data_IF_555052039090
#
_entry.id   IF_555052039090
#
_cell.length_a   1.000
_cell.length_b   1.000
_cell.length_c   1.000
_cell.angle_alpha   90.00
_cell.angle_beta   90.00
_cell.angle_gamma   90.00
#
_symmetry.space_group_name_H-M   'P 1'
#
loop_
_entity.id
_entity.type
_entity.pdbx_description
1 polymer ?
#
# COMPACT_ATOMS: atom_id res chain seq x y z
N UNK A 1 2.67 -11.58 -12.90
CA UNK A 1 3.49 -11.33 -13.98
C UNK A 1 3.76 -12.41 -14.25
N UNK A 2 4.38 -12.89 -15.82
CA UNK A 2 5.23 -13.87 -16.39
C UNK A 2 6.79 -13.88 -15.65
N UNK A 3 6.94 -15.17 -15.24
CA UNK A 3 8.25 -14.98 -14.59
C UNK A 3 8.89 -16.62 -15.46
N UNK A 4 10.09 -16.33 -16.17
CA UNK A 4 10.73 -17.39 -16.78
C UNK A 4 12.02 -18.32 -15.92
N UNK A 5 11.94 -19.15 -15.55
CA UNK A 5 13.50 -19.54 -14.13
C UNK A 5 13.87 -20.91 -15.61
N UNK A 6 14.99 -20.36 -15.42
CA UNK A 6 16.21 -21.12 -15.61
C UNK A 6 16.58 -22.26 -15.35
N UNK A 7 16.24 -23.48 -16.11
CA UNK A 7 16.53 -24.90 -15.24
C UNK A 7 17.88 -25.16 -15.08
N UNK A 8 19.07 -24.61 -14.03
CA UNK A 8 20.05 -24.83 -13.65
C UNK A 8 20.23 -24.66 -12.75
N UNK A 9 20.78 -25.82 -11.68
CA UNK A 9 21.51 -25.22 -10.67
C UNK A 9 20.34 -24.65 -9.20
N UNK A 10 19.23 -24.80 -9.59
CA UNK A 10 18.08 -23.78 -8.57
C UNK A 10 17.13 -25.24 -8.56
N UNK A 11 16.39 -24.99 -7.27
CA UNK A 11 15.01 -26.15 -7.02
C UNK A 11 14.37 -25.60 -7.63
N UNK A 12 13.72 -25.76 -8.77
CA UNK A 12 12.94 -24.98 -10.06
C UNK A 12 11.05 -25.39 -9.34
N UNK A 13 11.35 -27.04 -9.00
CA UNK A 13 10.04 -27.13 -8.34
C UNK A 13 9.73 -26.10 -7.47
N UNK A 14 10.10 -25.61 -6.38
CA UNK A 14 9.78 -25.28 -5.20
C UNK A 14 9.73 -23.57 -4.89
N UNK A 15 11.10 -23.31 -6.48
CA UNK A 15 10.39 -22.03 -6.61
C UNK A 15 8.89 -21.77 -7.71
N UNK A 16 9.03 -22.43 -8.65
CA UNK A 16 7.51 -22.37 -9.54
C UNK A 16 6.21 -22.67 -8.87
N UNK A 17 6.32 -23.64 -7.86
CA UNK A 17 5.06 -24.19 -6.44
C UNK A 17 5.17 -22.86 -5.78
N UNK A 18 5.48 -22.20 -4.81
CA UNK A 18 5.71 -20.99 -4.27
C UNK A 18 5.36 -19.38 -5.39
N UNK A 19 5.91 -19.61 -6.40
CA UNK A 19 5.89 -18.36 -7.29
C UNK A 19 3.92 -18.43 -8.05
N UNK A 20 3.70 -19.83 -7.99
CA UNK A 20 2.47 -20.01 -8.31
C UNK A 20 1.10 -19.80 -7.44
N UNK A 21 1.93 -19.69 -6.33
CA UNK A 21 0.59 -19.68 -5.34
C UNK A 21 0.03 -18.33 -5.18
N UNK A 22 1.24 -17.79 -5.56
CA UNK A 22 1.22 -15.72 -5.24
C UNK A 22 0.52 -15.45 -6.40
N UNK A 23 -0.12 -15.81 -7.03
CA UNK A 23 -0.65 -16.10 -9.06
C UNK A 23 0.33 -15.44 -10.02
N UNK A 24 1.54 -15.71 -10.16
CA UNK A 24 2.04 -15.44 -10.95
C UNK A 24 2.20 -16.76 -12.19
N UNK A 25 2.46 -16.19 -13.41
CA UNK A 25 2.52 -17.38 -14.17
C UNK A 25 4.16 -17.43 -14.65
N UNK A 26 4.63 -18.69 -14.17
CA UNK A 26 5.99 -19.34 -14.17
C UNK A 26 6.28 -20.58 -15.19
N UNK A 27 7.03 -20.08 -15.83
CA UNK A 27 7.60 -20.72 -16.91
C UNK A 27 9.16 -21.45 -16.68
N UNK A 28 9.32 -22.74 -16.38
CA UNK A 28 10.90 -23.69 -16.01
C UNK A 28 11.26 -24.09 -17.95
N UNK A 29 12.49 -23.76 -17.98
CA UNK A 29 12.76 -23.52 -19.35
C UNK A 29 14.20 -24.13 -19.12
N UNK A 30 15.08 -25.21 -19.90
CA UNK A 30 16.40 -25.94 -19.91
C UNK A 30 17.15 -25.16 -20.00
N UNK A 31 16.88 -24.15 -21.60
CA UNK A 31 17.71 -23.34 -22.44
C UNK A 31 17.25 -22.59 -22.75
N UNK A 32 18.58 -21.22 -22.59
CA UNK A 32 18.37 -19.96 -23.07
C UNK A 32 18.21 -19.69 -24.22
N UNK A 33 18.00 -20.76 -25.46
CA UNK A 33 17.16 -20.57 -26.96
C UNK A 33 15.38 -20.76 -26.46
N UNK A 34 15.26 -21.32 -25.27
CA UNK A 34 13.47 -21.35 -25.22
C UNK A 34 12.74 -19.97 -24.60
N UNK A 35 13.80 -18.66 -24.50
CA UNK A 35 13.19 -17.86 -23.39
C UNK A 35 12.26 -16.74 -24.85
N UNK A 36 11.57 -16.79 -23.92
CA UNK A 36 10.26 -16.20 -24.93
C UNK A 36 9.98 -14.91 -24.15
N UNK A 37 9.07 -13.74 -24.50
CA UNK A 37 9.24 -12.60 -23.51
C UNK A 37 8.80 -12.90 -22.78
N UNK A 38 8.99 -12.13 -21.59
CA UNK A 38 8.93 -12.15 -20.21
C UNK A 38 8.88 -11.52 -18.97
N UNK A 39 8.61 -10.92 -18.01
CA UNK A 39 8.45 -10.14 -17.06
C UNK A 39 9.87 -9.91 -15.97
N UNK A 40 10.22 -11.22 -15.61
CA UNK A 40 11.45 -11.27 -15.00
C UNK A 40 12.12 -12.54 -15.77
N UNK A 41 13.58 -12.68 -15.27
CA UNK A 41 14.05 -14.20 -15.63
C UNK A 41 14.74 -14.36 -14.54
N UNK A 42 15.16 -15.48 -14.09
CA UNK A 42 15.12 -16.13 -12.64
C UNK A 42 16.47 -16.87 -13.08
N UNK A 43 17.73 -16.62 -12.92
CA UNK A 43 19.17 -17.29 -13.14
C UNK A 43 20.22 -17.50 -12.27
N UNK A 44 20.21 -19.07 -12.18
CA UNK A 44 21.60 -19.61 -11.21
C UNK A 44 22.83 -19.01 -12.15
N UNK A 45 23.40 -17.78 -11.36
CA UNK A 45 24.61 -17.30 -11.84
C UNK A 45 25.81 -18.58 -11.94
N UNK A 46 25.69 -19.46 -10.64
CA UNK A 46 27.11 -20.41 -10.43
C UNK A 46 26.84 -21.75 -11.52
N UNK A 47 25.43 -21.48 -12.22
CA UNK A 47 25.29 -22.71 -13.08
C UNK A 47 25.22 -22.16 -14.55
N UNK A 48 25.26 -20.96 -14.71
CA UNK A 48 25.20 -20.39 -15.80
C UNK A 48 26.45 -19.25 -16.27
N UNK A 49 27.46 -19.78 -17.60
CA UNK A 49 28.37 -18.63 -17.56
C UNK A 49 28.14 -17.09 -17.68
N UNK A 50 28.66 -16.54 -17.45
CA UNK A 50 28.32 -14.86 -17.71
C UNK A 50 28.40 -14.17 -18.89
N UNK A 51 28.68 -15.20 -20.05
CA UNK A 51 28.52 -13.92 -21.42
C UNK A 51 27.11 -14.71 -22.07
N UNK A 52 26.51 -15.78 -21.36
CA UNK A 52 25.37 -16.23 -21.28
C UNK A 52 24.54 -15.61 -20.76
N UNK A 53 24.75 -14.99 -19.61
CA UNK A 53 23.76 -14.40 -18.65
C UNK A 53 22.93 -12.82 -19.21
N UNK A 54 24.85 -12.28 -19.58
CA UNK A 54 24.67 -11.17 -20.39
C UNK A 54 24.15 -11.37 -21.68
N UNK A 55 24.25 -12.30 -22.27
CA UNK A 55 23.14 -12.33 -23.94
C UNK A 55 21.49 -12.03 -23.41
N UNK A 56 21.19 -13.16 -22.45
CA UNK A 56 19.78 -12.72 -21.95
C UNK A 56 19.38 -11.50 -21.44
N UNK A 57 20.63 -11.00 -21.01
CA UNK A 57 20.04 -9.57 -20.60
C UNK A 57 19.86 -8.68 -21.90
N UNK A 58 20.70 -9.00 -22.92
CA UNK A 58 20.72 -8.00 -24.30
C UNK A 58 19.40 -8.67 -24.98
N UNK A 59 19.04 -9.85 -25.00
CA UNK A 59 17.60 -10.21 -25.78
C UNK A 59 16.39 -9.68 -25.15
N UNK A 60 16.84 -9.98 -23.62
CA UNK A 60 15.09 -9.00 -22.91
C UNK A 60 15.72 -8.17 -22.23
N UNK A 61 15.20 -7.11 -22.74
CA UNK A 61 16.08 -5.52 -22.19
C UNK A 61 14.67 -5.17 -21.42
N UNK A 62 13.74 -5.81 -21.43
CA UNK A 62 12.23 -5.53 -20.64
C UNK A 62 12.13 -6.00 -19.82
N UNK A 63 12.73 -7.36 -19.38
CA UNK A 63 12.52 -8.09 -18.66
C UNK A 63 13.80 -7.95 -17.36
N UNK A 64 13.24 -7.79 -15.80
CA UNK A 64 13.76 -7.83 -14.59
C UNK A 64 14.84 -8.51 -14.93
N UNK A 65 15.64 -8.97 -14.53
CA UNK A 65 16.95 -9.96 -14.58
C UNK A 65 17.53 -10.42 -13.08
N UNK A 66 16.63 -11.39 -12.62
CA UNK A 66 17.27 -11.55 -11.02
C UNK A 66 18.34 -12.96 -11.13
N UNK A 67 19.37 -12.76 -10.33
CA UNK A 67 20.66 -13.57 -9.98
C UNK A 67 20.75 -14.43 -9.19
N UNK A 68 20.61 -15.59 -8.93
CA UNK A 68 20.76 -16.72 -7.63
C UNK A 68 22.80 -16.61 -7.68
N UNK A 69 23.06 -16.19 -6.66
CA UNK A 69 24.56 -16.79 -6.15
C UNK A 69 24.89 -17.58 -5.29
N UNK A 70 26.01 -18.00 -5.26
CA UNK A 70 26.40 -18.12 -4.01
C UNK A 70 27.03 -17.80 -3.00
N UNK A 71 27.30 -16.43 -3.38
CA UNK A 71 28.51 -15.82 -2.29
C UNK A 71 27.53 -14.18 -2.98
N UNK A 72 27.62 -12.96 -1.71
CA UNK A 72 27.04 -11.77 -1.90
C UNK A 72 28.60 -10.68 -2.80
N UNK A 73 29.63 -11.45 -2.89
CA UNK A 73 31.06 -11.13 -3.73
C UNK A 73 31.07 -11.57 -5.33
N UNK A 74 29.86 -12.27 -5.55
CA UNK A 74 30.04 -12.16 -6.91
C UNK A 74 29.73 -11.35 -7.78
N UNK A 75 30.37 -10.43 -8.83
CA UNK A 75 30.20 -9.94 -9.29
C UNK A 75 29.04 -9.92 -10.25
N UNK A 76 27.83 -9.37 -10.78
CA UNK A 76 26.80 -9.82 -11.27
C UNK A 76 27.57 -9.66 -12.92
N UNK A 77 26.88 -10.66 -13.98
CA UNK A 77 27.57 -9.81 -15.33
C UNK A 77 26.57 -9.06 -16.21
N UNK A 78 25.20 -8.81 -15.53
CA UNK A 78 25.03 -7.72 -15.84
C UNK A 78 24.52 -6.70 -15.24
N UNK A 79 24.72 -5.26 -15.77
CA UNK A 79 24.60 -4.34 -14.52
C UNK A 79 23.26 -3.73 -13.86
N UNK A 80 22.46 -4.68 -14.73
CA UNK A 80 20.90 -4.04 -14.27
C UNK A 80 20.26 -5.60 -13.37
N UNK A 81 21.06 -6.10 -12.69
CA UNK A 81 20.43 -7.50 -12.22
C UNK A 81 20.64 -7.02 -11.02
N UNK A 82 18.89 -7.95 -10.48
CA UNK A 82 18.77 -8.13 -9.00
C UNK A 82 19.39 -9.50 -8.30
N UNK A 83 19.99 -9.43 -7.11
CA UNK A 83 20.80 -10.53 -6.27
C UNK A 83 20.01 -11.15 -5.47
N UNK A 84 19.98 -12.48 -5.41
CA UNK A 84 19.99 -13.13 -4.07
C UNK A 84 21.14 -14.52 -3.62
N UNK A 85 20.94 -14.17 -1.92
CA UNK A 85 22.27 -15.23 -1.96
C UNK A 85 21.55 -16.45 -1.98
N UNK A 86 22.17 -17.61 -2.55
CA UNK A 86 21.77 -18.93 -1.45
C UNK A 86 22.50 -19.19 -0.27
N UNK A 87 21.59 -20.31 0.46
CA UNK A 87 20.70 -20.98 0.22
C UNK A 87 19.26 -20.23 -0.27
N UNK A 88 18.61 -20.35 -1.00
CA UNK A 88 17.17 -19.67 -1.54
C UNK A 88 15.90 -19.78 -0.45
N UNK A 89 16.18 -18.09 0.46
CA UNK A 89 14.72 -18.35 1.14
C UNK A 89 13.85 -17.87 0.31
N UNK A 90 12.76 -18.85 0.29
CA UNK A 90 11.43 -18.45 -0.96
C UNK A 90 10.54 -16.79 -0.19
N UNK A 91 10.70 -16.94 1.23
CA UNK A 91 10.13 -15.66 1.41
C UNK A 91 10.85 -14.37 1.23
N UNK A 92 11.94 -14.49 0.37
CA UNK A 92 12.70 -13.05 0.32
C UNK A 92 12.80 -13.73 -1.03
N UNK A 93 12.32 -14.21 -1.68
CA UNK A 93 12.36 -14.18 -3.28
C UNK A 93 10.89 -14.06 -3.69
N UNK A 94 9.86 -14.38 -2.64
CA UNK A 94 8.50 -14.22 -2.69
C UNK A 94 7.96 -12.27 -2.83
N UNK A 95 8.84 -11.64 -1.75
CA UNK A 95 9.01 -10.43 -1.67
C UNK A 95 9.63 -9.48 -2.35
N UNK A 96 10.86 -10.40 -3.32
CA UNK A 96 11.77 -9.14 -4.32
C UNK A 96 10.55 -9.15 -4.83
N UNK A 97 9.78 -10.59 -5.66
CA UNK A 97 8.72 -10.56 -6.83
C UNK A 97 7.38 -9.54 -6.66
N UNK A 98 7.41 -9.19 -5.38
CA UNK A 98 6.09 -8.50 -5.13
C UNK A 98 6.73 -6.73 -5.30
N UNK A 99 7.85 -6.69 -4.87
CA UNK A 99 8.64 -5.59 -5.56
C UNK A 99 8.31 -5.10 -6.78
N UNK A 100 8.87 -6.23 -7.45
CA UNK A 100 9.14 -5.74 -9.19
C UNK A 100 7.48 -6.07 -9.89
N UNK A 101 6.93 -6.58 -8.92
CA UNK A 101 4.91 -6.31 -9.59
C UNK A 101 4.70 -5.51 -9.25
N UNK A 102 5.03 -4.66 -8.33
CA UNK A 102 4.37 -3.41 -7.77
C UNK A 102 4.99 -2.23 -8.53
N UNK A 103 6.22 -2.54 -8.68
CA UNK A 103 6.87 -1.59 -9.75
C UNK A 103 6.62 -1.70 -11.34
N UNK A 104 6.18 -2.51 -11.74
CA UNK A 104 5.28 -3.10 -13.17
C UNK A 104 4.18 -2.56 -12.67
N UNK A 105 3.24 -2.84 -12.05
CA UNK A 105 1.98 -3.14 -12.86
C UNK A 105 1.14 -2.16 -11.32
N UNK A 106 1.58 -1.48 -10.51
CA UNK A 106 1.57 -0.51 -9.30
C UNK A 106 1.79 0.59 -10.02
N UNK A 107 2.15 1.02 -10.92
CA UNK A 107 3.52 2.04 -11.56
C UNK A 107 2.38 2.46 -13.11
N UNK A 108 1.70 1.68 -13.43
CA UNK A 108 0.75 2.05 -15.09
C UNK A 108 -0.52 2.83 -14.31
N UNK A 109 -1.54 2.14 -13.97
CA UNK A 109 -3.00 2.52 -13.95
C UNK A 109 -3.03 3.21 -12.42
N UNK A 110 -2.78 3.10 -11.66
CA UNK A 110 -2.72 3.38 -10.63
C UNK A 110 -1.81 5.18 -10.43
N UNK A 111 -1.08 5.07 -10.94
CA UNK A 111 0.22 6.34 -11.15
C UNK A 111 -0.51 7.06 -11.72
N UNK A 112 -1.24 6.84 -13.08
CA UNK A 112 -2.07 7.64 -14.08
C UNK A 112 -3.07 8.74 -13.40
N UNK A 113 -3.86 7.71 -12.34
CA UNK A 113 -4.78 8.08 -11.46
C UNK A 113 -4.43 9.57 -10.60
N UNK A 114 -3.02 8.96 -9.89
CA UNK A 114 -2.93 9.55 -8.83
C UNK A 114 -1.57 10.41 -8.63
N UNK A 115 -1.69 11.53 -9.60
CA UNK A 115 -0.68 12.32 -9.80
C UNK A 115 -1.56 13.48 -9.12
N UNK A 116 -0.59 14.67 -8.95
CA UNK A 116 -0.49 15.86 -8.44
C UNK A 116 -1.59 16.44 -8.41
N UNK A 117 -2.22 17.00 -9.43
CA UNK A 117 -3.00 17.24 -9.58
C UNK A 117 -4.69 17.09 -9.14
N UNK A 118 -4.24 15.98 -9.54
CA UNK A 118 -5.65 14.92 -9.18
C UNK A 118 -5.94 14.98 -7.32
N UNK A 119 -5.04 14.16 -7.30
CA UNK A 119 -4.90 14.27 -5.26
C UNK A 119 -5.21 15.33 -4.75
N UNK A 120 -4.40 16.65 -5.52
CA UNK A 120 -4.97 18.02 -4.28
C UNK A 120 -5.81 18.57 -5.30
N UNK A 121 -6.68 17.90 -6.29
CA UNK A 121 -7.94 18.46 -7.00
C UNK A 121 -8.96 19.43 -5.65
N UNK A 122 -9.33 20.37 -5.42
CA UNK A 122 -9.89 21.16 -4.08
C UNK A 122 -9.50 22.36 -3.96
N UNK A 123 -10.56 23.06 -2.97
CA UNK A 123 -10.48 24.49 -2.77
C UNK A 123 -9.52 24.61 -0.79
N UNK A 124 -9.99 23.52 -0.25
CA UNK A 124 -10.11 22.94 1.22
C UNK A 124 -8.69 24.09 1.84
N UNK A 125 -9.51 24.62 2.50
CA UNK A 125 -8.15 25.42 3.25
C UNK A 125 -6.47 24.85 3.64
N UNK A 126 -7.39 23.45 3.92
CA UNK A 126 -6.06 21.92 4.69
C UNK A 126 -4.93 21.34 3.16
N UNK A 127 -5.62 21.89 2.12
CA UNK A 127 -4.98 21.48 0.63
C UNK A 127 -4.16 22.92 0.31
N UNK A 128 -4.49 23.69 0.10
CA UNK A 128 -4.28 25.26 0.44
C UNK A 128 -2.89 25.29 0.80
N UNK A 129 -2.88 24.95 1.65
CA UNK A 129 -1.61 25.03 2.60
C UNK A 129 -0.31 23.84 2.25
N UNK A 130 -1.08 23.03 2.30
CA UNK A 130 -0.04 21.74 1.23
C UNK A 130 0.36 22.26 0.29
N UNK A 131 -0.24 22.98 -0.91
CA UNK A 131 -0.18 23.42 -1.91
C UNK A 131 1.19 24.48 -1.71
N UNK A 132 0.92 25.46 -0.98
CA UNK A 132 1.60 26.90 -0.74
C UNK A 132 2.92 26.09 -0.05
N UNK A 133 3.11 25.24 1.08
CA UNK A 133 4.37 24.28 1.34
C UNK A 133 5.27 24.21 0.18
N UNK A 134 4.44 23.01 -0.53
CA UNK A 134 5.40 22.17 -1.80
C UNK A 134 5.60 23.28 -2.79
N UNK A 135 5.35 24.53 -2.90
CA UNK A 135 5.71 25.93 -3.61
C UNK A 135 7.02 26.11 -3.14
N UNK A 136 6.76 26.63 -1.81
CA UNK A 136 7.66 27.44 -1.10
C UNK A 136 9.51 26.11 -0.82
N UNK A 137 9.30 25.13 -0.04
CA UNK A 137 9.83 23.62 0.04
C UNK A 137 10.88 23.09 -1.16
N UNK A 138 9.79 23.50 -2.74
CA UNK A 138 10.82 23.49 -3.81
C UNK A 138 11.79 24.18 -4.32
N UNK A 139 12.02 25.34 -3.63
CA UNK A 139 13.47 26.20 -3.43
C UNK A 139 14.33 26.07 -2.69
N UNK A 140 14.10 25.14 -2.29
CA UNK A 140 15.12 24.32 -0.72
C UNK A 140 15.31 23.38 -1.18
N UNK A 141 16.77 22.95 -0.63
CA UNK A 141 17.68 21.32 -0.88
C UNK A 141 17.54 20.90 0.55
N UNK A 142 17.09 21.52 1.84
CA UNK A 142 16.85 21.12 2.77
C UNK A 142 16.02 19.88 3.12
N UNK A 143 16.45 18.84 3.63
CA UNK A 143 15.25 17.76 3.91
C UNK A 143 14.18 18.19 4.09
N UNK A 144 12.72 16.92 3.87
CA UNK A 144 11.42 17.37 3.69
C UNK A 144 11.22 15.97 4.84
N UNK A 145 10.19 16.40 5.51
CA UNK A 145 9.55 14.92 5.99
C UNK A 145 7.95 15.36 5.81
N UNK A 146 7.45 14.07 5.36
CA UNK A 146 6.11 14.34 4.81
C UNK A 146 5.45 13.06 5.79
N UNK A 147 4.57 13.79 6.74
CA UNK A 147 3.52 12.93 7.54
C UNK A 147 2.44 12.79 7.13
N UNK A 148 1.84 11.50 6.95
CA UNK A 148 0.40 11.37 6.26
C UNK A 148 -0.43 9.99 6.37
N UNK A 149 -1.23 9.84 6.96
CA UNK A 149 -1.84 8.24 6.65
C UNK A 149 -1.32 7.71 5.24
N UNK A 150 -1.31 5.89 5.77
CA UNK A 150 -1.33 5.35 4.34
C UNK A 150 -2.47 5.92 2.87
N UNK A 151 -1.70 5.83 1.66
CA UNK A 151 -2.59 6.13 0.74
C UNK A 151 -2.53 8.05 0.17
N UNK A 152 -2.05 8.61 1.71
CA UNK A 152 -2.56 10.19 1.54
C UNK A 152 -1.41 10.47 0.46
N UNK A 153 -0.34 10.17 -0.39
CA UNK A 153 -0.03 10.93 -1.69
C UNK A 153 1.56 11.42 -1.32
N UNK A 154 1.82 10.77 -0.15
CA UNK A 154 3.39 11.29 0.21
C UNK A 154 4.21 10.94 -0.52
N UNK A 155 4.43 10.04 -1.69
CA UNK A 155 5.38 9.94 -3.15
C UNK A 155 5.22 11.13 -4.06
N UNK A 156 3.87 11.20 -3.94
CA UNK A 156 3.08 11.68 -5.16
C UNK A 156 3.72 13.81 -4.61
N UNK A 157 3.68 14.03 -3.59
CA UNK A 157 3.81 15.07 -2.97
C UNK A 157 5.46 15.17 -2.83
N UNK A 158 6.16 14.39 -2.22
CA UNK A 158 7.89 14.09 -2.69
C UNK A 158 8.40 14.22 -4.21
N UNK A 159 7.56 13.64 -5.30
CA UNK A 159 7.82 14.05 -6.50
C UNK A 159 7.86 15.42 -6.81
N UNK A 160 6.42 15.83 -6.28
CA UNK A 160 5.95 17.35 -7.18
C UNK A 160 6.68 18.36 -6.75
N UNK A 161 7.95 18.13 -5.40
CA UNK A 161 8.46 19.07 -4.79
C UNK A 161 9.82 19.17 -5.63
N UNK A 162 10.35 18.03 -5.87
CA UNK A 162 11.27 17.06 -6.91
C UNK A 162 11.27 18.27 -7.87
N UNK A 163 9.95 17.80 -9.17
CA UNK A 163 9.96 18.38 -10.76
C UNK A 163 9.42 20.05 -10.35
N UNK A 164 9.43 20.31 -9.07
CA UNK A 164 9.42 21.80 -9.17
C UNK A 164 10.69 22.31 -8.56
N UNK A 165 11.55 21.87 -8.24
CA UNK A 165 12.97 22.03 -7.36
C UNK A 165 14.07 22.64 -8.55
N UNK A 166 14.94 22.79 -8.12
CA UNK A 166 16.24 22.96 -9.78
C UNK A 166 16.70 22.17 -9.44
N UNK A 167 16.79 20.80 -8.95
CA UNK A 167 16.96 19.23 -9.02
C UNK A 167 15.70 18.48 -10.41
N UNK A 168 14.72 19.23 -10.67
CA UNK A 168 13.93 19.43 -12.06
C UNK A 168 14.62 18.81 -13.08
N UNK A 169 14.34 17.71 -13.27
CA UNK A 169 14.82 16.95 -14.60
C UNK A 169 16.47 16.22 -14.39
N UNK A 170 16.81 15.83 -12.89
CA UNK A 170 17.16 14.81 -12.64
C UNK A 170 16.54 13.39 -12.17
N UNK A 171 17.39 12.28 -11.73
CA UNK A 171 16.83 11.36 -10.98
C UNK A 171 15.73 11.40 -9.67
N UNK A 172 14.88 11.17 -9.98
CA UNK A 172 14.06 11.00 -8.30
C UNK A 172 13.76 9.51 -8.28
N UNK A 173 14.64 9.19 -7.15
CA UNK A 173 14.14 8.03 -6.72
C UNK A 173 13.41 7.68 -5.39
N UNK A 174 12.45 7.14 -5.49
CA UNK A 174 11.38 6.61 -4.78
C UNK A 174 11.58 5.37 -3.81
N UNK A 175 11.32 4.82 -2.84
CA UNK A 175 11.17 3.54 -2.38
C UNK A 175 10.61 3.72 -1.09
N UNK A 176 10.17 2.38 -0.82
CA UNK A 176 8.88 2.46 0.90
C UNK A 176 9.96 1.24 1.15
N UNK A 177 10.22 1.44 3.12
CA UNK A 177 11.36 1.15 3.48
C UNK A 177 10.39 -0.18 4.14
N UNK A 178 9.65 0.03 4.22
CA UNK A 178 8.55 -1.01 4.88
C UNK A 178 8.39 -2.41 3.73
N UNK A 179 8.75 -2.05 2.54
CA UNK A 179 8.39 -3.23 1.34
C UNK A 179 9.48 -4.66 1.07
N UNK A 180 10.57 -4.05 2.08
CA UNK A 180 11.79 -4.82 2.19
C UNK A 180 12.26 -5.37 3.26
N UNK A 181 12.57 -6.54 3.61
CA UNK A 181 13.91 -6.87 4.84
C UNK A 181 14.78 -5.83 4.84
N UNK A 182 15.02 -5.78 5.95
CA UNK A 182 15.98 -4.75 6.63
C UNK A 182 17.53 -4.86 5.28
N UNK A 183 18.26 -6.01 5.62
CA UNK A 183 18.88 -6.52 4.91
C UNK A 183 19.11 -6.57 3.11
N UNK A 184 18.43 -6.82 2.84
CA UNK A 184 17.62 -6.51 1.74
C UNK A 184 17.70 -4.59 0.77
N UNK A 185 16.60 -4.09 2.27
CA UNK A 185 16.46 -2.77 1.81
C UNK A 185 18.08 -2.03 1.73
N UNK A 186 18.79 -2.61 2.86
CA UNK A 186 20.47 -2.14 2.86
C UNK A 186 21.24 -2.42 1.53
N UNK A 187 21.08 -3.54 1.11
CA UNK A 187 21.47 -3.95 -0.04
C UNK A 187 21.21 -2.97 -1.12
N UNK A 188 20.10 -2.91 -1.54
CA UNK A 188 19.38 -1.67 -2.37
C UNK A 188 19.92 -0.39 -1.98
N UNK A 189 19.83 0.10 -0.51
CA UNK A 189 19.55 1.75 -0.87
C UNK A 189 21.73 1.90 -0.83
N UNK A 190 22.66 0.87 -0.41
CA UNK A 190 23.66 1.33 0.13
C UNK A 190 24.89 0.05 -0.49
N UNK A 191 24.05 -1.12 -1.01
CA UNK A 191 24.91 -1.94 -1.45
C UNK A 191 24.95 -2.28 -2.99
N UNK A 192 25.68 -3.34 -3.33
CA UNK A 192 25.65 -3.58 -4.82
C UNK A 192 26.27 -2.83 -5.85
N UNK A 193 25.97 -2.70 -7.41
CA UNK A 193 27.16 -2.19 -8.22
C UNK A 193 26.65 -0.74 -8.37
N UNK A 194 25.25 -0.45 -8.30
CA UNK A 194 24.75 0.88 -8.20
C UNK A 194 23.70 1.33 -7.00
N UNK A 195 23.92 1.59 -6.18
CA UNK A 195 23.17 1.43 -4.70
C UNK A 195 22.21 2.78 -5.45
N UNK A 196 20.67 2.72 -4.98
CA UNK A 196 20.16 3.64 -5.55
C UNK A 196 20.26 4.94 -5.06
N UNK A 197 20.84 5.26 -3.75
CA UNK A 197 21.78 6.25 -3.54
C UNK A 197 22.77 7.18 -4.04
N UNK A 198 23.57 6.20 -4.51
CA UNK A 198 24.11 6.68 -5.80
C UNK A 198 23.61 7.43 -6.99
N UNK A 199 22.33 6.19 -7.62
CA UNK A 199 21.77 6.64 -9.07
C UNK A 199 21.09 7.84 -8.27
N UNK A 200 20.85 8.63 -6.90
CA UNK A 200 20.09 9.48 -6.60
C UNK A 200 21.09 10.73 -6.77
N UNK A 201 22.47 10.97 -7.70
CA UNK A 201 23.17 12.10 -7.58
C UNK A 201 23.00 12.96 -8.17
N UNK A 202 22.91 14.07 -7.93
CA UNK A 202 22.26 15.53 -8.03
C UNK A 202 20.88 15.01 -8.59
N UNK A 203 19.96 14.54 -7.94
CA UNK A 203 18.60 14.70 -7.73
C UNK A 203 18.18 14.32 -6.41
N UNK A 204 17.28 13.29 -6.29
CA UNK A 204 16.27 13.45 -4.85
C UNK A 204 16.29 11.82 -4.56
N UNK A 205 16.58 11.85 -3.48
CA UNK A 205 15.94 10.41 -3.07
C UNK A 205 14.82 10.31 -1.42
N UNK A 206 13.42 9.61 -2.18
CA UNK A 206 12.78 9.69 -0.97
C UNK A 206 12.55 8.52 -0.59
N UNK A 207 12.49 8.07 0.66
CA UNK A 207 12.13 7.24 1.31
C UNK A 207 11.16 7.16 2.45
N UNK A 208 10.17 6.58 1.68
CA UNK A 208 8.33 6.07 2.67
C UNK A 208 8.59 4.96 4.08
N UNK A 209 8.07 5.72 5.54
CA UNK A 209 8.26 4.93 6.09
C UNK A 209 9.68 4.57 6.95
N UNK A 210 10.35 5.53 7.14
CA UNK A 210 11.39 5.90 7.16
C UNK A 210 11.53 5.31 8.99
N UNK A 211 10.82 5.17 9.83
CA UNK A 211 10.59 4.47 10.80
C UNK A 211 10.78 3.14 10.85
N UNK A 212 10.69 2.34 9.67
CA UNK A 212 10.87 0.85 9.50
C UNK A 212 12.41 0.96 9.09
N UNK A 213 13.13 1.43 8.75
CA UNK A 213 14.65 1.72 8.71
C UNK A 213 15.20 0.48 9.43
N UNK A 214 15.86 -0.12 9.47
CA UNK A 214 16.74 -0.97 10.22
C UNK A 214 18.02 0.24 10.48
N UNK A 215 18.59 -0.38 12.44
CA UNK A 215 19.60 0.84 12.83
C UNK A 215 21.20 0.76 11.90
N UNK A 216 21.35 -0.70 11.13
CA UNK A 216 22.62 0.04 10.08
C UNK A 216 21.90 0.99 9.13
N UNK A 217 21.26 0.79 8.66
CA UNK A 217 20.48 1.78 7.08
C UNK A 217 20.52 3.16 7.64
N UNK A 218 19.90 3.20 9.45
CA UNK A 218 19.63 4.42 9.68
C UNK A 218 21.20 5.57 10.00
N UNK A 219 22.32 4.73 10.18
CA UNK A 219 23.64 4.86 10.43
C UNK A 219 24.25 5.79 9.28
N UNK A 220 23.70 4.82 7.84
CA UNK A 220 24.46 4.81 6.81
C UNK A 220 23.47 6.35 5.95
N UNK A 221 22.43 6.56 6.19
CA UNK A 221 21.30 7.34 5.73
C UNK A 221 22.11 8.89 6.52
N UNK A 222 22.26 8.33 8.18
CA UNK A 222 22.60 9.87 8.39
C UNK A 222 24.13 10.20 7.71
N UNK A 223 24.80 9.48 7.56
CA UNK A 223 26.22 9.33 7.24
C UNK A 223 26.45 10.31 5.95
N UNK A 224 25.71 10.02 4.96
CA UNK A 224 25.10 10.34 3.99
C UNK A 224 24.58 11.68 3.70
N UNK A 225 23.71 11.84 5.09
CA UNK A 225 23.17 13.10 5.42
C UNK A 225 24.36 14.69 5.44
N UNK A 226 25.14 13.96 6.23
CA UNK A 226 26.26 14.65 6.80
C UNK A 226 27.82 15.15 6.10
N UNK A 227 27.94 13.78 5.32
CA UNK A 227 29.37 14.39 4.98
C UNK A 227 28.54 13.87 3.37
N UNK A 228 27.41 13.86 2.74
CA UNK A 228 27.17 14.12 1.22
C UNK A 228 28.14 12.87 0.99
N UNK A 229 28.42 11.56 1.42
CA UNK A 229 29.63 10.65 0.85
C UNK A 229 28.75 9.13 1.40
N UNK A 230 28.91 8.32 0.47
CA UNK A 230 28.80 6.96 0.52
C UNK A 230 30.23 6.00 0.35
N UNK A 231 29.92 4.96 1.21
CA UNK A 231 31.38 3.77 1.29
C UNK A 231 30.81 2.81 0.41
N UNK A 232 30.77 2.69 -0.83
CA UNK A 232 30.59 1.24 -2.08
C UNK A 232 31.47 0.95 -2.00
N UNK A 233 31.97 -0.86 -1.78
CA UNK A 233 32.65 -1.53 -1.71
C UNK A 233 34.45 -0.87 -1.30
N UNK A 234 34.10 -0.25 -0.55
CA UNK A 234 35.59 0.35 0.35
C UNK A 234 35.69 1.73 -0.41
N UNK A 235 35.38 1.93 -1.20
CA UNK A 235 35.44 2.99 -1.59
C UNK A 235 34.25 4.66 -1.36
N UNK A 236 35.06 5.68 -1.10
CA UNK A 236 33.73 7.00 -0.90
C UNK A 236 33.70 7.58 -1.61
N UNK A 237 32.15 7.24 -2.41
CA UNK A 237 31.65 8.01 -3.80
C UNK A 237 30.96 9.40 -3.13
N UNK A 238 31.54 10.52 -3.89
CA UNK A 238 30.60 11.56 -3.54
C UNK A 238 28.91 11.72 -3.28
N UNK A 239 28.09 11.64 -3.21
CA UNK A 239 26.48 11.92 -3.59
C UNK A 239 25.99 13.04 -2.76
N UNK A 240 25.80 13.97 -3.76
CA UNK A 240 24.57 14.87 -3.62
C UNK A 240 23.19 14.63 -3.89
N UNK A 241 22.99 13.57 -3.29
CA UNK A 241 21.55 13.71 -3.27
C UNK A 241 20.33 14.11 -2.10
N UNK A 242 18.99 14.91 -2.57
CA UNK A 242 18.40 15.54 -1.60
C UNK A 242 17.55 14.37 -1.06
N UNK A 243 17.61 14.67 0.15
CA UNK A 243 16.80 13.36 1.06
C UNK A 243 14.84 14.46 1.06
N UNK A 244 14.13 13.47 0.97
CA UNK A 244 12.85 13.46 1.32
C UNK A 244 12.27 12.23 2.33
N UNK A 245 11.46 12.65 3.52
CA UNK A 245 11.43 11.22 4.22
C UNK A 245 9.70 11.36 4.30
N UNK A 246 9.15 10.29 4.28
CA UNK A 246 7.53 9.85 4.65
C UNK A 246 7.66 9.20 5.72
N UNK A 247 6.06 9.10 6.39
CA UNK A 247 5.84 8.58 7.60
C UNK A 247 3.99 8.97 8.08
N UNK A 248 3.72 8.08 8.46
CA UNK A 248 2.32 7.89 8.98
C UNK A 248 2.55 9.18 10.60
N UNK A 249 1.50 9.78 10.25
CA UNK A 249 1.45 10.74 11.40
C UNK A 249 1.37 10.15 12.82
N UNK A 250 1.07 9.10 13.27
CA UNK A 250 0.60 9.03 14.20
C UNK A 250 2.16 8.24 15.28
N UNK A 251 3.47 8.06 14.02
CA UNK A 251 4.95 7.35 14.50
C UNK A 251 5.52 8.39 15.26
N UNK A 252 5.16 9.88 15.52
CA UNK A 252 5.10 10.95 16.35
C UNK A 252 6.09 10.50 17.69
N UNK A 253 5.52 9.70 18.49
CA UNK A 253 6.05 8.72 19.70
C UNK A 253 7.59 8.50 18.76
N UNK A 254 8.22 9.23 18.60
CA UNK A 254 9.65 8.84 18.07
C UNK A 254 10.66 7.99 19.23
N UNK A 255 10.10 7.92 19.92
CA UNK A 255 11.15 7.37 21.17
C UNK A 255 11.23 5.66 21.09
N UNK A 256 12.21 5.69 19.99
CA UNK A 256 12.88 4.47 20.02
C UNK A 256 13.13 3.30 18.56
N UNK A 257 12.23 3.99 17.74
CA UNK A 257 12.54 3.51 16.43
C UNK A 257 13.73 4.16 15.64
N UNK A 258 13.15 5.63 15.23
CA UNK A 258 14.76 6.38 14.89
C UNK A 258 15.69 6.58 15.82
N UNK A 259 17.02 6.44 15.23
CA UNK A 259 18.21 7.35 15.98
C UNK A 259 18.01 8.92 16.41
N UNK A 260 18.26 9.30 17.47
CA UNK A 260 18.17 10.74 17.84
C UNK A 260 18.76 11.73 16.66
N UNK A 261 19.96 11.47 16.11
CA UNK A 261 20.49 12.40 15.51
C UNK A 261 19.45 12.55 14.14
N UNK A 262 19.86 11.25 13.41
CA UNK A 262 19.19 10.78 12.29
C UNK A 262 17.68 11.90 12.26
N UNK A 263 17.04 11.83 13.63
CA UNK A 263 15.73 12.52 13.11
C UNK A 263 16.12 13.95 13.60
N UNK A 264 16.74 14.83 14.18
CA UNK A 264 16.84 16.13 14.20
C UNK A 264 17.20 16.45 12.77
N UNK A 265 18.10 15.82 12.35
CA UNK A 265 18.66 15.93 10.71
C UNK A 265 17.35 15.89 9.20
N UNK A 266 16.71 14.81 9.67
CA UNK A 266 15.48 14.85 8.74
C UNK A 266 14.66 15.74 9.25
N UNK A 267 14.23 16.20 10.64
CA UNK A 267 13.31 16.98 10.67
C UNK A 267 13.59 18.46 10.50
N UNK A 268 13.86 18.84 9.67
CA UNK A 268 14.26 19.84 8.79
C UNK A 268 13.39 21.24 8.72
N UNK A 269 12.43 20.44 7.70
CA UNK A 269 10.98 20.85 7.26
C UNK A 269 9.73 20.14 7.20
N UNK A 270 8.82 20.13 7.55
CA UNK A 270 7.94 19.15 8.08
C UNK A 270 6.45 19.36 6.87
N UNK A 271 5.86 18.37 6.35
CA UNK A 271 4.86 18.69 5.89
C UNK A 271 3.37 17.89 6.05
N UNK A 272 2.18 17.60 6.43
CA UNK A 272 0.96 17.17 7.32
C UNK A 272 0.31 17.25 5.94
N UNK A 273 0.15 15.55 5.67
CA UNK A 273 -0.89 15.57 4.80
C UNK A 273 -2.76 15.39 5.54
N UNK A 274 -2.86 15.96 5.14
CA UNK A 274 -4.68 15.58 5.34
C UNK A 274 -4.88 14.31 5.13
N UNK A 275 -6.02 13.37 5.50
CA UNK A 275 -6.72 12.43 5.63
C UNK A 275 -7.97 12.59 4.53
N UNK A 276 -8.55 11.94 3.42
CA UNK A 276 -9.44 12.48 2.81
C UNK A 276 -10.74 12.77 3.31
N UNK A 277 -10.72 12.19 4.78
CA UNK A 277 -11.76 12.44 5.54
C UNK A 277 -12.17 13.79 6.40
N UNK A 278 -10.82 14.66 6.32
CA UNK A 278 -10.97 15.81 6.99
C UNK A 278 -10.32 16.77 6.12
N UNK A 279 -10.50 16.22 4.58
CA UNK A 279 -11.10 17.10 3.24
C UNK A 279 -12.23 16.98 2.00
N UNK A 280 -13.44 16.39 2.81
CA UNK A 280 -14.56 15.63 2.21
C UNK A 280 -14.95 16.79 1.18
N UNK A 281 -14.73 18.47 1.34
CA UNK A 281 -15.53 19.17 0.08
C UNK A 281 -14.46 19.29 -1.35
N UNK A 282 -13.45 18.13 -0.79
CA UNK A 282 -12.21 18.09 -2.16
C UNK A 282 -13.07 16.96 -2.70
N UNK A 283 -13.60 15.64 -2.06
CA UNK A 283 -13.75 14.69 -2.58
C UNK A 283 -14.71 14.31 -3.69
N UNK A 284 -15.75 15.16 -4.58
CA UNK A 284 -16.07 15.46 -5.65
C UNK A 284 -15.22 16.19 -6.91
N UNK A 285 -14.45 16.86 -6.22
CA UNK A 285 -13.12 17.50 -7.27
C UNK A 285 -12.23 15.82 -7.83
N UNK A 286 -12.14 15.40 -6.43
CA UNK A 286 -10.78 14.34 -6.64
C UNK A 286 -12.04 12.88 -7.85
N UNK A 287 -13.03 13.10 -7.23
CA UNK A 287 -13.61 11.99 -8.25
C UNK A 287 -13.71 12.52 -9.74
N UNK A 288 -14.57 13.38 -9.53
CA UNK A 288 -14.61 13.89 -11.16
C UNK A 288 -13.31 13.98 -12.17
N UNK A 289 -11.94 14.25 -11.66
CA UNK A 289 -10.79 13.96 -12.33
C UNK A 289 -10.84 12.58 -12.42
N UNK A 290 -10.69 11.81 -11.84
CA UNK A 290 -10.58 10.17 -11.46
C UNK A 290 -11.10 9.72 -12.60
N UNK A 291 -12.49 10.17 -12.54
CA UNK A 291 -13.58 9.26 -13.60
C UNK A 291 -13.06 10.15 -15.04
N UNK A 292 -12.61 10.89 -15.39
CA UNK A 292 -12.28 12.08 -16.10
C UNK A 292 -11.30 11.24 -17.05
N UNK A 293 -10.26 10.54 -16.23
CA UNK A 293 -8.61 9.86 -16.35
C UNK A 293 -9.14 8.82 -17.16
N UNK A 294 -10.25 8.02 -15.98
CA UNK A 294 -11.06 6.58 -16.61
C UNK A 294 -12.28 6.62 -17.60
N UNK A 295 -12.06 7.24 -18.23
CA UNK A 295 -12.53 7.21 -19.77
C UNK A 295 -12.45 6.78 -20.71
N UNK A 296 -12.85 5.67 -20.52
CA UNK A 296 -13.10 4.78 -22.45
C UNK A 296 -13.59 5.40 -23.33
N UNK A 297 -13.21 5.59 -24.45
CA UNK A 297 -13.72 6.32 -25.52
C UNK A 297 -14.53 7.66 -25.48
N UNK A 298 -13.69 8.60 -25.16
CA UNK A 298 -13.86 10.00 -24.31
C UNK A 298 -15.14 10.39 -23.47
N UNK A 299 -16.09 9.08 -23.45
CA UNK A 299 -17.49 9.55 -22.74
C UNK A 299 -17.19 9.48 -21.22
N UNK A 300 -18.25 10.74 -20.52
CA UNK A 300 -17.72 10.74 -19.03
C UNK A 300 -19.02 9.07 -18.61
N UNK A 301 -18.09 8.94 -17.60
CA UNK A 301 -18.52 7.63 -16.67
C UNK A 301 -20.08 8.69 -15.50
N UNK A 302 -20.71 8.60 -15.63
CA UNK A 302 -21.49 9.41 -14.38
C UNK A 302 -21.78 8.17 -13.12
N UNK A 303 -21.65 8.63 -12.28
CA UNK A 303 -22.40 8.28 -10.76
C UNK A 303 -23.69 8.66 -10.39
N UNK A 304 -24.36 7.31 -10.28
CA UNK A 304 -25.61 7.71 -9.50
C UNK A 304 -25.48 8.15 -8.37
N UNK A 305 -27.03 8.93 -8.08
CA UNK A 305 -27.06 9.71 -6.91
C UNK A 305 -26.47 8.37 -5.63
N UNK A 306 -27.01 7.21 -5.86
CA UNK A 306 -27.11 6.52 -4.37
C UNK A 306 -25.86 6.05 -4.36
N UNK A 307 -24.56 6.14 -5.49
CA UNK A 307 -23.15 5.78 -5.60
C UNK A 307 -22.62 7.04 -5.00
N UNK A 308 -22.62 8.17 -5.24
CA UNK A 308 -22.33 9.53 -4.79
C UNK A 308 -22.39 10.19 -3.36
N UNK A 309 -23.73 9.34 -2.87
CA UNK A 309 -23.92 9.27 -1.72
C UNK A 309 -22.89 8.21 -0.92
N UNK A 310 -22.85 7.30 -1.05
CA UNK A 310 -22.21 6.09 -0.36
C UNK A 310 -20.35 6.42 -0.22
N UNK A 311 -19.80 6.76 -1.26
CA UNK A 311 -18.69 7.63 -1.65
C UNK A 311 -18.65 8.64 -0.52
N UNK A 312 -19.36 9.73 -0.40
CA UNK A 312 -19.13 10.98 0.44
C UNK A 312 -19.16 10.17 1.97
N UNK A 313 -20.09 9.22 2.09
CA UNK A 313 -20.40 8.78 3.61
C UNK A 313 -19.28 7.60 4.12
N UNK A 314 -18.39 7.36 3.35
CA UNK A 314 -17.04 6.54 3.41
C UNK A 314 -16.28 7.43 3.98
N UNK A 315 -15.08 6.72 5.00
CA UNK A 315 -13.98 7.63 5.77
C UNK A 315 -12.56 7.02 4.87
N UNK A 316 -12.96 6.25 4.20
CA UNK A 316 -11.34 6.13 3.31
C UNK A 316 -10.51 6.07 4.07
N UNK A 317 -10.04 4.63 5.09
CA UNK A 317 -8.85 4.69 5.99
C UNK A 317 -7.76 4.72 4.82
N UNK A 318 -7.87 3.83 3.71
CA UNK A 318 -7.13 3.92 2.54
C UNK A 318 -6.96 5.06 1.80
N UNK A 319 -7.47 6.48 2.36
CA UNK A 319 -7.36 7.33 1.85
C UNK A 319 -7.37 7.70 0.04
N UNK A 320 -6.91 8.31 -0.99
CA UNK A 320 -7.05 8.52 -1.95
C UNK A 320 -6.55 7.43 -2.75
N UNK A 321 -5.80 6.52 -2.52
CA UNK A 321 -5.69 5.05 -3.08
C UNK A 321 -6.75 3.79 -3.31
N UNK A 322 -6.91 4.27 -1.88
CA UNK A 322 -8.91 3.45 -1.80
C UNK A 322 -9.80 3.81 -2.85
N UNK A 323 -9.71 5.05 -2.51
CA UNK A 323 -11.12 5.73 -3.42
C UNK A 323 -10.48 5.40 -4.83
N UNK A 324 -9.45 5.57 -5.47
CA UNK A 324 -8.68 5.55 -6.85
C UNK A 324 -9.30 3.87 -7.00
N UNK A 325 -8.71 2.85 -6.37
CA UNK A 325 -9.22 1.38 -6.36
C UNK A 325 -10.34 0.93 -6.59
N UNK A 326 -11.69 1.62 -5.91
CA UNK A 326 -12.66 1.67 -6.00
C UNK A 326 -13.52 2.31 -7.19
N UNK A 327 -13.15 3.46 -7.83
CA UNK A 327 -13.91 4.05 -8.80
C UNK A 327 -12.94 3.02 -10.16
N UNK A 328 -12.22 2.81 -10.26
CA UNK A 328 -11.32 1.68 -11.55
C UNK A 328 -12.27 0.44 -11.29
N UNK A 329 -12.27 0.15 -10.20
CA UNK A 329 -13.48 -1.90 -10.20
C UNK A 329 -14.52 -1.18 -10.32
N UNK A 330 -15.53 -0.11 -10.48
CA UNK A 330 -16.78 0.51 -10.49
C UNK A 330 -16.59 0.81 -11.81
N UNK A 331 -15.71 1.61 -12.21
CA UNK A 331 -16.14 2.07 -13.69
C UNK A 331 -15.81 0.48 -14.97
N UNK A 332 -15.03 -0.45 -14.27
CA UNK A 332 -15.28 -1.80 -15.19
C UNK A 332 -16.15 -2.76 -14.86
N UNK A 333 -16.71 -2.26 -13.99
CA UNK A 333 -18.35 -3.19 -13.54
C UNK A 333 -19.67 -2.66 -14.27
N UNK A 334 -19.41 -1.48 -14.34
CA UNK A 334 -20.33 -0.34 -15.59
C UNK A 334 -20.52 -0.66 -16.71
N UNK A 335 -18.91 -1.19 -17.37
CA UNK A 335 -19.18 -1.24 -18.45
C UNK A 335 -19.16 -0.08 -19.94
N UNK A 336 -18.87 1.02 -19.38
CA UNK A 336 -18.68 2.00 -19.83
C UNK A 336 -20.39 3.13 -19.62
N UNK A 337 -21.59 2.49 -18.73
CA UNK A 337 -22.50 3.26 -17.93
C UNK A 337 -22.27 3.64 -16.91
N UNK A 338 -23.90 4.14 -16.91
CA UNK A 338 -23.42 4.61 -15.00
C UNK A 338 -22.79 4.17 -13.99
N UNK A 339 -22.56 4.40 -13.04
CA UNK A 339 -22.05 3.64 -11.27
C UNK A 339 -22.64 3.77 -10.79
N UNK A 340 -23.42 2.70 -10.35
CA UNK A 340 -24.44 2.36 -9.42
C UNK A 340 -23.73 1.79 -8.41
N UNK A 341 -24.38 1.66 -6.82
CA UNK A 341 -23.97 1.66 -5.91
C UNK A 341 -23.37 0.06 -5.76
N UNK A 342 -24.05 -0.89 -6.52
CA UNK A 342 -23.53 -2.68 -6.28
C UNK A 342 -22.56 -2.62 -7.40
N UNK A 343 -21.70 -1.86 -8.23
CA UNK A 343 -20.87 -1.37 -8.54
C UNK A 343 -19.69 -1.23 -8.03
N UNK A 344 -19.71 -0.44 -6.66
CA UNK A 344 -18.91 -0.04 -5.58
C UNK A 344 -18.26 -1.11 -4.96
N UNK A 345 -16.78 -1.51 -4.14
CA UNK A 345 -16.59 -2.26 -3.75
C UNK A 345 -17.62 -2.85 -2.44
N UNK A 346 -18.09 -3.99 -1.84
CA UNK A 346 -19.08 -4.18 -0.85
C UNK A 346 -18.86 -3.51 0.71
N UNK A 347 -17.53 -2.91 1.33
CA UNK A 347 -17.17 -2.50 2.28
C UNK A 347 -17.98 -0.83 2.17
N UNK A 348 -17.84 -0.61 1.02
CA UNK A 348 -18.58 0.97 0.77
C UNK A 348 -19.38 1.20 0.66
N UNK A 349 -20.30 -0.06 0.01
CA UNK A 349 -21.72 -0.79 -0.13
C UNK A 349 -22.55 -0.61 1.12
N UNK A 350 -21.80 -1.36 2.25
CA UNK A 350 -22.69 -1.53 3.50
C UNK A 350 -22.75 -0.34 4.74
N UNK A 351 -21.52 0.46 4.20
CA UNK A 351 -21.72 1.69 5.50
C UNK A 351 -23.18 2.66 4.86
N UNK A 352 -23.53 2.52 3.64
CA UNK A 352 -24.91 3.37 3.20
C UNK A 352 -25.91 2.47 3.47
N UNK A 353 -26.10 1.85 3.43
CA UNK A 353 -27.40 0.25 3.77
C UNK A 353 -27.63 0.55 4.84
N UNK A 354 -26.64 0.90 6.18
CA UNK A 354 -27.40 1.54 7.53
C UNK A 354 -27.74 3.10 7.53
N UNK A 355 -27.71 4.06 6.41
CA UNK A 355 -28.04 5.05 6.51
C UNK A 355 -29.21 5.34 5.43
N UNK A 356 -29.21 4.50 4.82
CA UNK A 356 -30.50 4.76 3.08
C UNK A 356 -32.13 4.23 4.21
N UNK A 357 -32.04 4.76 5.66
CA UNK A 357 -33.65 5.20 5.75
C UNK A 357 -34.34 6.19 5.38
N UNK A 358 -33.14 7.54 5.51
CA UNK A 358 -33.86 8.85 5.41
C UNK A 358 -33.70 9.60 3.97
N UNK A 359 -34.10 8.78 2.62
CA UNK A 359 -35.05 9.80 1.60
C UNK A 359 -36.37 9.68 2.46
N UNK A 360 -37.34 10.31 2.34
CA UNK A 360 -38.69 10.57 2.17
C UNK A 360 -39.32 9.75 0.49
N UNK A 361 -39.39 8.57 0.40
CA UNK A 361 -39.76 7.56 -0.17
C UNK A 361 -41.09 7.95 0.10
N UNK A 362 -41.67 7.55 -1.09
CA UNK A 362 -42.88 7.33 -1.21
C UNK A 362 -43.85 7.26 0.36
N UNK A 363 -44.47 7.75 0.57
CA UNK A 363 -45.17 7.56 2.30
C UNK A 363 -46.08 6.35 2.50
N UNK A 364 -45.97 5.44 1.41
CA UNK A 364 -46.47 4.23 0.97
C UNK A 364 -45.48 2.94 1.62
N UNK A 365 -44.45 3.24 1.39
CA UNK A 365 -42.99 2.99 2.11
C UNK A 365 -42.42 2.60 3.24
N UNK A 366 -42.76 3.78 3.67
CA UNK A 366 -42.87 3.64 5.27
C UNK A 366 -42.68 2.59 6.08
N UNK A 367 -41.94 2.01 6.55
CA UNK A 367 -42.07 0.96 7.73
C UNK A 367 -42.55 1.71 9.32
N UNK A 368 -43.50 0.74 9.62
CA UNK A 368 -43.88 1.53 11.09
C UNK A 368 -42.90 1.48 12.10
N UNK A 369 -42.94 2.44 13.02
CA UNK A 369 -41.99 2.73 14.25
C UNK A 369 -41.48 1.76 14.94
N UNK A 370 -42.57 0.44 14.81
CA UNK A 370 -42.74 -0.45 15.89
C UNK A 370 -41.55 -2.09 15.17
N UNK A 371 -41.90 -1.45 13.58
CA UNK A 371 -40.87 -2.35 12.85
C UNK A 371 -39.28 -1.79 12.56
N UNK A 372 -39.74 -0.75 12.59
CA UNK A 372 -37.65 0.13 12.79
C UNK A 372 -37.06 -0.18 13.97
N UNK A 373 -37.78 -0.17 15.22
CA UNK A 373 -37.37 -0.39 16.54
C UNK A 373 -37.13 -1.69 16.44
N UNK A 374 -37.83 -2.97 16.13
CA UNK A 374 -38.10 -4.53 16.64
C UNK A 374 -36.37 -4.54 15.70
N UNK A 375 -36.60 -4.18 14.43
CA UNK A 375 -35.10 -4.07 13.63
C UNK A 375 -33.93 -3.65 14.40
N UNK A 376 -33.80 -2.34 14.73
CA UNK A 376 -32.73 -1.66 15.64
C UNK A 376 -32.36 -2.64 16.77
N UNK A 377 -33.47 -2.59 17.49
CA UNK A 377 -33.22 -3.77 18.71
C UNK A 377 -32.19 -5.42 18.45
N UNK A 378 -32.90 -5.57 17.30
CA UNK A 378 -32.43 -7.21 17.16
C UNK A 378 -30.87 -6.52 16.88
N UNK A 379 -30.16 -5.98 15.71
CA UNK A 379 -29.57 -5.84 15.33
C UNK A 379 -28.18 -5.33 16.54
N UNK A 380 -28.31 -4.55 17.23
CA UNK A 380 -28.03 -4.30 18.47
C UNK A 380 -27.68 -5.38 19.37
N UNK A 381 -28.64 -6.19 19.68
CA UNK A 381 -28.43 -7.23 20.55
C UNK A 381 -27.52 -8.27 19.93
N UNK A 382 -27.23 -8.60 18.20
CA UNK A 382 -26.34 -9.64 18.15
C UNK A 382 -24.92 -8.76 18.23
N UNK A 383 -24.94 -7.77 17.73
CA UNK A 383 -23.61 -6.64 17.56
C UNK A 383 -23.06 -6.84 19.37
N UNK A 384 -23.90 -6.99 20.35
CA UNK A 384 -23.51 -6.90 21.58
C UNK A 384 -22.85 -8.44 21.79
N UNK A 385 -23.78 -9.19 21.44
CA UNK A 385 -23.32 -11.22 21.07
C UNK A 385 -22.06 -11.19 20.86
N UNK A 386 -22.11 -10.75 19.78
CA UNK A 386 -20.67 -11.01 18.74
C UNK A 386 -19.33 -10.68 19.94
N UNK A 387 -19.76 -8.89 20.28
CA UNK A 387 -18.36 -8.53 20.86
C UNK A 387 -17.87 -8.93 21.88
N UNK A 388 -19.16 -9.57 22.79
CA UNK A 388 -18.90 -10.84 24.20
C UNK A 388 -18.62 -12.15 24.16
N UNK A 389 -18.25 -12.47 22.62
CA UNK A 389 -17.80 -13.89 22.24
C UNK A 389 -18.85 -14.94 22.70
N UNK A 390 -20.52 -14.07 22.31
CA UNK A 390 -21.59 -15.13 22.80
C UNK A 390 -21.70 -15.25 24.24
N UNK A 391 -20.97 -14.61 25.40
CA UNK A 391 -21.40 -14.79 26.65
C UNK A 391 -22.73 -14.01 26.94
N UNK A 392 -23.93 -14.43 27.36
CA UNK A 392 -25.09 -14.14 27.23
C UNK A 392 -24.86 -13.27 28.94
N UNK A 393 -24.46 -13.95 30.06
CA UNK A 393 -24.41 -13.18 31.22
C UNK A 393 -23.59 -12.05 30.65
N UNK A 394 -22.80 -11.60 30.19
CA UNK A 394 -21.57 -10.55 30.26
C UNK A 394 -22.05 -9.59 28.91
N UNK A 395 -23.09 -10.11 28.65
CA UNK A 395 -24.28 -9.19 27.35
C UNK A 395 -24.99 -9.02 28.25
N UNK A 396 -25.89 -9.44 29.03
CA UNK A 396 -27.15 -8.98 29.77
C UNK A 396 -26.19 -8.04 30.92
N UNK A 397 -25.37 -8.18 31.21
CA UNK A 397 -24.58 -6.67 32.02
C UNK A 397 -24.34 -5.23 31.25
N UNK A 398 -24.16 -5.56 29.82
CA UNK A 398 -23.45 -4.38 29.05
C UNK A 398 -24.72 -3.71 28.34
N UNK A 399 -25.77 -4.21 28.42
CA UNK A 399 -27.43 -4.16 27.96
C UNK A 399 -28.40 -3.55 29.22
N UNK A 400 -27.52 -3.48 30.80
CA UNK A 400 -28.09 -3.40 31.70
C UNK A 400 -29.53 -3.97 32.27
N UNK A 401 -29.87 -5.41 31.79
CA UNK A 401 -30.79 -6.15 31.65
C UNK A 401 -30.55 -7.52 32.72
N UNK A 402 -31.68 -8.17 32.83
CA UNK A 402 -31.36 -9.35 33.62
C UNK A 402 -31.17 -10.25 32.76
N UNK A 403 -30.56 -11.51 33.25
CA UNK A 403 -30.50 -12.50 32.32
C UNK A 403 -32.06 -13.03 31.23
N UNK A 404 -33.05 -12.87 32.44
CA UNK A 404 -34.46 -13.14 32.19
C UNK A 404 -34.74 -12.45 30.87
N UNK A 405 -34.36 -10.80 31.09
CA UNK A 405 -34.59 -9.85 30.19
C UNK A 405 -34.31 -9.90 28.90
N UNK A 406 -33.20 -10.52 28.86
CA UNK A 406 -32.16 -10.38 27.85
C UNK A 406 -32.47 -11.40 26.94
N UNK A 407 -32.78 -12.49 27.37
CA UNK A 407 -33.30 -14.07 27.24
C UNK A 407 -34.78 -13.95 26.31
N UNK A 408 -35.62 -12.90 26.88
CA UNK A 408 -36.90 -12.82 26.49
C UNK A 408 -36.94 -11.94 25.13
N UNK A 409 -36.10 -11.13 25.31
CA UNK A 409 -35.57 -10.21 24.17
C UNK A 409 -35.11 -10.44 22.90
N UNK A 410 -34.16 -11.40 23.44
CA UNK A 410 -33.26 -13.42 22.08
C UNK A 410 -34.37 -13.64 21.58
N UNK A 411 -35.35 -14.48 22.41
CA UNK A 411 -36.68 -15.03 21.69
C UNK A 411 -37.50 -14.09 20.93
N UNK A 412 -38.10 -13.21 21.15
CA UNK A 412 -38.74 -12.13 20.49
C UNK A 412 -38.24 -11.77 19.15
N UNK A 413 -36.90 -11.88 18.74
CA UNK A 413 -35.92 -11.28 17.91
C UNK A 413 -35.56 -12.57 16.99
N UNK A 414 -36.09 -14.12 17.78
CA UNK A 414 -35.73 -15.40 17.01
C UNK A 414 -34.34 -15.33 16.75
N UNK A 415 -33.65 -14.68 18.08
CA UNK A 415 -32.20 -14.99 17.80
C UNK A 415 -31.90 -16.69 18.80
N UNK A 416 -32.17 -17.70 17.67
CA UNK A 416 -31.82 -18.90 18.57
C UNK A 416 -30.84 -19.10 18.93
N UNK A 417 -30.57 -20.45 19.48
CA UNK A 417 -29.94 -20.69 21.03
C UNK A 417 -28.75 -21.95 19.97
N UNK A 418 -28.39 -21.23 19.31
CA UNK A 418 -27.42 -22.54 18.18
C UNK A 418 -25.89 -22.08 18.13
N UNK A 419 -25.84 -20.97 18.81
CA UNK A 419 -23.76 -21.63 18.91
C UNK A 419 -23.22 -20.89 20.74
N UNK A 420 -23.10 -22.65 21.20
CA UNK A 420 -22.72 -22.69 22.44
C UNK A 420 -23.02 -23.68 23.16
N UNK A 421 -22.72 -24.85 22.50
CA UNK A 421 -22.53 -25.84 23.67
C UNK A 421 -20.94 -26.40 23.23
N UNK A 422 -20.60 -25.78 24.60
CA UNK A 422 -19.22 -25.54 24.95
C UNK A 422 -19.33 -25.51 26.26
N UNK A 423 -19.36 -26.04 27.40
CA UNK A 423 -19.10 -26.11 28.97
C UNK A 423 -20.40 -26.98 29.92
N UNK A 424 -20.55 -28.12 29.99
CA UNK A 424 -20.83 -28.53 31.32
C UNK A 424 -21.34 -27.90 32.85
N UNK A 425 -22.69 -28.24 33.10
CA UNK A 425 -22.78 -28.88 34.56
C UNK A 425 -21.45 -29.29 34.99
N UNK A 426 -21.47 -28.30 36.28
CA UNK A 426 -20.88 -28.82 37.32
C UNK A 426 -20.91 -27.98 38.39
N UNK A 427 -22.16 -27.68 39.21
CA UNK A 427 -22.09 -27.37 40.79
C UNK A 427 -23.81 -27.51 41.52
N UNK A 428 -23.87 -28.48 41.59
CA UNK A 428 -24.72 -29.01 42.69
C UNK A 428 -24.02 -29.40 43.84
N UNK A 429 -24.94 -28.95 45.07
CA UNK A 429 -24.89 -29.38 46.25
C UNK A 429 -23.45 -29.22 46.90
N UNK A 430 -23.44 -29.03 48.21
CA UNK A 430 -23.00 -28.90 49.35
C UNK A 430 -23.20 -27.80 50.51
N UNK A 431 -23.60 -28.13 51.87
CA UNK A 431 -25.10 -28.34 52.35
C UNK A 431 -25.25 -26.46 52.92
#
# INVERSE_FOLDING_TARGET
MQITVLDRGCDVSTITRALASEGHDVKAVAHDDELIACDVVLVDADAWPEPVITEIAARLPHAELVLLVASPDVAPAAEAAKTLVKPLEINKLVQLMRVVDDARHGQSDARELLDFETLFAGDSPAIVNVLRRVRLLAQSDAPVWLHGELGSGRAVVARAIHDRSSRQGRMFMAMNAASLPGDLLEEHLFGGLEPVAVRADGGTLFIDSVTELAPGVQAKLLRLLEDQRLRVRGVDVPVNARIMVGDERRTLNVGGRLRRELHYRLKVHEIDLPPLRERARDLGAIIRRMLDRLRSGGHAVPLSNAATRSLEAYPFPGNVRELAHALTHAVVLSQGGQIELDHLPADIQEQTRGMVSDEPGDPTSLETLEAVAKRFERDYLLRVLRAVGGNRTRAAKILDLSRKGLWQKLKAHGIAASEGRGESEEEADLP
#
